data_IF_484373501660
#
_entry.id   IF_484373501660
#
_cell.length_a   1.000
_cell.length_b   1.000
_cell.length_c   1.000
_cell.angle_alpha   90.00
_cell.angle_beta   90.00
_cell.angle_gamma   90.00
#
_symmetry.space_group_name_H-M   'P 1'
#
loop_
_entity.id
_entity.type
_entity.pdbx_description
1 polymer ?
#
# COMPACT_ATOMS: atom_id res chain seq x y z
N UNK A 1 -34.44 -16.39 -3.65
CA UNK A 1 -33.48 -15.40 -3.38
C UNK A 1 -34.98 -14.90 -2.54
N UNK A 2 -34.96 -14.70 -0.98
CA UNK A 2 -35.25 -14.07 -0.26
C UNK A 2 -35.37 -12.79 -0.83
N UNK A 3 -36.04 -12.08 -0.37
CA UNK A 3 -36.49 -10.28 -0.47
C UNK A 3 -35.58 -9.86 -0.30
N UNK A 4 -34.70 -8.55 -1.30
CA UNK A 4 -33.82 -7.64 -0.93
C UNK A 4 -34.61 -6.58 -0.33
N UNK A 5 -34.13 -5.94 0.59
CA UNK A 5 -34.79 -4.81 1.04
C UNK A 5 -33.94 -3.52 0.02
N UNK A 6 -35.20 -2.92 -0.22
CA UNK A 6 -35.24 -1.43 -1.97
C UNK A 6 -35.23 -2.06 -3.30
N UNK A 7 -35.12 -3.66 -3.42
CA UNK A 7 -35.11 -4.26 -4.38
C UNK A 7 -36.46 -4.90 -4.54
N UNK A 8 -37.21 -5.43 -3.17
CA UNK A 8 -38.59 -6.09 -3.10
C UNK A 8 -38.60 -7.29 -3.82
N UNK A 9 -39.53 -8.17 -3.55
CA UNK A 9 -39.32 -10.08 -3.84
C UNK A 9 -39.15 -10.40 -4.80
N UNK A 10 -38.82 -11.58 -4.83
CA UNK A 10 -38.61 -12.48 -5.79
C UNK A 10 -38.23 -12.16 -7.05
N UNK A 11 -37.14 -12.91 -7.90
CA UNK A 11 -37.12 -12.96 -9.11
C UNK A 11 -35.16 -12.62 -9.56
N UNK A 12 -34.51 -12.02 -8.53
CA UNK A 12 -33.42 -11.47 -8.64
C UNK A 12 -32.32 -12.54 -9.39
N UNK A 13 -31.45 -12.04 -10.30
CA UNK A 13 -30.17 -13.04 -10.68
C UNK A 13 -29.06 -12.77 -10.21
N UNK A 14 -28.36 -13.31 -9.38
CA UNK A 14 -27.11 -12.27 -9.05
C UNK A 14 -26.10 -12.56 -9.96
N UNK A 15 -25.28 -10.96 -10.93
CA UNK A 15 -24.54 -11.36 -12.06
C UNK A 15 -22.88 -11.40 -11.69
N UNK A 16 -23.04 -10.45 -10.29
CA UNK A 16 -21.69 -9.93 -10.09
C UNK A 16 -21.31 -9.44 -8.51
N UNK A 17 -20.40 -9.90 -8.13
CA UNK A 17 -19.88 -8.95 -6.75
C UNK A 17 -18.56 -8.57 -6.35
N UNK A 18 -18.28 -7.40 -6.28
CA UNK A 18 -17.24 -6.27 -6.66
C UNK A 18 -17.07 -6.08 -5.22
N UNK A 19 -15.42 -6.21 -4.56
CA UNK A 19 -15.04 -5.83 -3.94
C UNK A 19 -13.74 -4.34 -3.89
N UNK A 20 -14.73 -3.43 -3.03
CA UNK A 20 -14.32 -2.07 -3.41
C UNK A 20 -12.67 -1.78 -2.87
N UNK A 21 -12.34 -2.48 -2.11
CA UNK A 21 -10.65 -3.05 -1.72
C UNK A 21 -9.84 -3.61 -2.76
N UNK A 22 -10.22 -4.36 -3.81
CA UNK A 22 -10.05 -5.16 -4.60
C UNK A 22 -9.80 -4.07 -5.86
N UNK A 23 -8.57 -5.00 -6.85
CA UNK A 23 -8.49 -4.35 -8.12
C UNK A 23 -9.01 -5.20 -9.52
N UNK A 24 -9.97 -6.65 -8.79
CA UNK A 24 -10.24 -7.35 -9.70
C UNK A 24 -11.24 -6.90 -11.21
N UNK A 25 -11.81 -6.01 -10.53
CA UNK A 25 -12.71 -5.69 -11.44
C UNK A 25 -12.64 -4.38 -11.23
N UNK A 26 -11.53 -3.26 -11.48
CA UNK A 26 -11.24 -2.33 -11.96
C UNK A 26 -11.73 -1.60 -13.13
N UNK A 27 -12.11 -0.26 -13.61
CA UNK A 27 -12.19 -0.12 -14.56
C UNK A 27 -12.03 -0.64 -15.96
N UNK A 28 -10.61 -0.82 -16.34
CA UNK A 28 -10.24 -1.72 -16.69
C UNK A 28 -9.97 -3.16 -16.73
N UNK A 29 -10.61 -3.92 -16.75
CA UNK A 29 -10.34 -5.28 -16.22
C UNK A 29 -11.07 -5.39 -17.36
N UNK A 30 -10.49 -6.90 -17.39
CA UNK A 30 -11.35 -7.69 -19.01
C UNK A 30 -12.25 -7.98 -19.12
N UNK A 31 -13.05 -8.60 -16.96
CA UNK A 31 -14.07 -9.17 -16.71
C UNK A 31 -15.04 -8.14 -16.97
N UNK A 32 -14.94 -7.01 -17.08
CA UNK A 32 -16.37 -5.96 -17.79
C UNK A 32 -16.89 -6.61 -19.47
N UNK A 33 -15.80 -7.03 -19.97
CA UNK A 33 -15.77 -7.11 -21.86
C UNK A 33 -15.44 -8.47 -22.02
N UNK A 34 -15.55 -9.03 -21.19
CA UNK A 34 -15.25 -10.88 -21.49
C UNK A 34 -16.37 -11.64 -21.39
N UNK A 35 -16.77 -12.50 -21.48
CA UNK A 35 -17.54 -13.65 -21.38
C UNK A 35 -16.81 -15.10 -20.42
N UNK A 36 -16.20 -14.56 -19.87
CA UNK A 36 -15.32 -15.34 -19.01
C UNK A 36 -15.94 -15.04 -17.55
N UNK A 37 -16.17 -16.47 -16.41
CA UNK A 37 -16.47 -16.01 -15.22
C UNK A 37 -15.56 -16.31 -14.05
N UNK A 38 -15.67 -15.70 -12.61
CA UNK A 38 -14.37 -15.47 -11.65
C UNK A 38 -15.27 -16.14 -10.51
N UNK A 39 -14.59 -16.38 -10.00
CA UNK A 39 -14.61 -17.40 -8.38
C UNK A 39 -16.81 -17.65 -8.65
N UNK A 40 -16.68 -18.71 -9.13
CA UNK A 40 -18.16 -18.95 -9.63
C UNK A 40 -19.05 -19.86 -8.08
N UNK A 41 -17.91 -20.87 -7.30
CA UNK A 41 -18.12 -20.94 -6.29
C UNK A 41 -18.64 -20.21 -4.74
N UNK A 42 -18.07 -19.11 -5.07
CA UNK A 42 -18.16 -17.50 -4.11
C UNK A 42 -19.56 -17.65 -4.13
N UNK A 43 -19.64 -16.80 -5.88
CA UNK A 43 -21.14 -16.10 -6.44
C UNK A 43 -22.22 -17.23 -5.69
N UNK A 44 -21.91 -18.74 -5.84
CA UNK A 44 -22.80 -19.71 -5.42
C UNK A 44 -23.29 -19.64 -3.55
N UNK A 45 -22.22 -19.09 -3.16
CA UNK A 45 -22.74 -18.60 -1.28
C UNK A 45 -23.74 -17.63 -1.35
N UNK A 46 -23.91 -17.22 -2.22
CA UNK A 46 -25.13 -15.65 -2.22
C UNK A 46 -24.29 -14.45 -2.16
N UNK A 47 -25.14 -13.45 -1.12
CA UNK A 47 -24.69 -11.99 -1.16
C UNK A 47 -23.55 -11.94 0.12
N UNK A 48 -22.42 -12.47 -0.34
CA UNK A 48 -21.16 -12.84 0.63
C UNK A 48 -20.40 -11.39 0.09
N UNK A 49 -19.14 -10.81 0.76
CA UNK A 49 -18.03 -9.81 0.26
C UNK A 49 -17.35 -10.48 -0.41
N UNK A 50 -17.11 -11.52 -0.66
CA UNK A 50 -16.17 -12.40 -1.69
C UNK A 50 -16.70 -11.70 -3.01
N UNK A 51 -15.85 -11.78 -4.22
CA UNK A 51 -15.35 -11.41 -5.51
C UNK A 51 -16.39 -12.41 -6.59
N UNK A 52 -17.33 -11.82 -7.26
CA UNK A 52 -17.22 -12.97 -8.20
C UNK A 52 -17.87 -12.78 -9.47
N UNK A 53 -17.89 -13.28 -10.71
CA UNK A 53 -18.43 -13.12 -12.10
C UNK A 53 -19.41 -13.92 -12.53
N UNK A 54 -20.47 -14.20 -12.87
CA UNK A 54 -21.36 -15.00 -13.05
C UNK A 54 -21.78 -15.18 -14.43
N UNK A 55 -21.81 -16.55 -14.69
CA UNK A 55 -22.45 -16.18 -16.75
C UNK A 55 -23.81 -15.82 -16.88
N UNK A 56 -24.85 -15.44 -15.93
CA UNK A 56 -25.59 -14.16 -15.54
C UNK A 56 -25.01 -12.88 -16.22
N UNK A 57 -23.88 -12.55 -15.91
CA UNK A 57 -23.41 -11.15 -16.14
C UNK A 57 -23.90 -11.31 -17.99
N UNK A 58 -23.70 -12.14 -18.81
CA UNK A 58 -23.82 -12.00 -20.22
C UNK A 58 -24.87 -12.77 -20.98
N UNK A 59 -26.12 -13.69 -20.06
CA UNK A 59 -26.98 -14.29 -20.36
C UNK A 59 -28.18 -14.01 -19.90
N UNK A 60 -28.21 -12.85 -19.09
CA UNK A 60 -29.21 -12.87 -18.25
C UNK A 60 -30.32 -11.42 -19.11
N UNK A 61 -31.27 -11.01 -19.89
CA UNK A 61 -31.83 -9.83 -19.79
C UNK A 61 -32.16 -8.94 -18.94
N UNK A 62 -31.88 -7.76 -19.19
CA UNK A 62 -32.00 -6.86 -17.75
C UNK A 62 -33.76 -6.09 -18.35
N UNK A 63 -34.62 -6.73 -17.41
CA UNK A 63 -35.66 -5.58 -16.76
C UNK A 63 -35.67 -4.21 -15.81
N UNK A 64 -34.89 -4.75 -14.85
CA UNK A 64 -34.55 -3.90 -14.09
C UNK A 64 -33.42 -4.48 -13.31
N UNK A 65 -32.23 -3.21 -12.58
CA UNK A 65 -31.03 -3.77 -11.97
C UNK A 65 -31.35 -3.52 -10.21
N UNK A 66 -31.16 -4.66 -9.44
CA UNK A 66 -30.95 -4.15 -8.28
C UNK A 66 -29.40 -4.01 -8.06
N UNK A 67 -28.91 -3.01 -7.39
CA UNK A 67 -27.81 -2.69 -6.87
C UNK A 67 -27.62 -2.34 -5.45
N UNK A 68 -26.52 -2.86 -4.97
CA UNK A 68 -25.77 -2.54 -3.52
C UNK A 68 -24.65 -2.47 -2.81
N UNK A 69 -24.50 -1.86 -1.68
CA UNK A 69 -23.07 -1.08 -1.30
C UNK A 69 -23.41 -2.00 0.24
N UNK A 70 -22.12 -2.47 0.42
CA UNK A 70 -22.38 -3.34 2.32
C UNK A 70 -21.27 -2.38 2.25
N UNK A 71 -21.60 -1.33 3.66
CA UNK A 71 -20.10 -0.25 4.62
C UNK A 71 -20.31 -0.80 5.94
N UNK A 72 -19.36 -1.41 6.93
CA UNK A 72 -19.30 -1.76 7.79
C UNK A 72 -20.08 -2.91 8.31
N UNK A 73 -20.72 -3.62 7.31
CA UNK A 73 -21.82 -4.65 7.48
C UNK A 73 -23.10 -4.22 7.39
N UNK A 74 -23.69 -3.02 6.78
CA UNK A 74 -24.56 -2.57 6.52
C UNK A 74 -24.72 -2.42 4.90
N UNK A 75 -25.54 -3.26 4.71
CA UNK A 75 -26.13 -3.44 2.91
C UNK A 75 -26.88 -2.30 2.97
N UNK A 76 -26.81 -1.24 2.03
CA UNK A 76 -27.93 -0.74 1.26
C UNK A 76 -28.12 -0.51 -0.38
N UNK A 77 -29.30 -0.65 -0.89
CA UNK A 77 -29.87 -0.77 -2.19
C UNK A 77 -31.15 -0.12 -2.39
N UNK A 78 -30.57 0.14 -4.31
CA UNK A 78 -31.26 0.61 -4.87
C UNK A 78 -31.82 0.01 -6.37
N UNK A 79 -32.50 0.50 -6.65
CA UNK A 79 -33.45 -0.19 -8.38
C UNK A 79 -33.09 0.82 -9.48
N UNK A 80 -32.41 0.49 -10.61
CA UNK A 80 -32.41 1.01 -11.64
C UNK A 80 -33.34 0.01 -12.57
N UNK A 81 -34.58 1.26 -13.22
CA UNK A 81 -35.26 1.03 -14.23
C UNK A 81 -34.67 0.90 -15.85
N UNK A 82 -34.03 -0.41 -15.96
CA UNK A 82 -33.31 -0.50 -17.10
C UNK A 82 -33.35 -1.54 -17.73
N UNK A 83 -33.44 -1.66 -19.13
CA UNK A 83 -34.00 -2.78 -20.43
C UNK A 83 -32.89 -2.91 -21.29
N UNK A 84 -32.10 -3.92 -21.75
CA UNK A 84 -31.38 -4.36 -22.54
C UNK A 84 -31.08 -6.02 -22.42
N UNK A 85 -30.25 -6.58 -23.35
CA UNK A 85 -30.46 -8.15 -23.71
C UNK A 85 -29.52 -8.52 -22.46
N UNK A 86 -28.19 -7.99 -21.62
CA UNK A 86 -27.49 -8.44 -20.40
C UNK A 86 -26.64 -7.08 -20.43
N UNK A 87 -26.50 -7.39 -19.16
CA UNK A 87 -25.23 -6.40 -18.24
C UNK A 87 -24.08 -6.26 -19.70
N UNK A 88 -23.92 -7.30 -19.92
CA UNK A 88 -22.41 -7.76 -20.79
C UNK A 88 -22.73 -6.19 -22.08
N UNK A 89 -23.94 -6.58 -22.84
CA UNK A 89 -24.00 -6.24 -23.84
C UNK A 89 -24.58 -4.20 -23.81
N UNK A 90 -24.21 -3.84 -22.28
CA UNK A 90 -24.57 -2.55 -22.05
C UNK A 90 -23.05 -1.96 -21.86
N UNK A 91 -22.26 -2.69 -21.33
CA UNK A 91 -21.13 -2.39 -20.72
C UNK A 91 -19.94 -2.82 -21.92
N UNK A 92 -19.83 -3.72 -22.33
CA UNK A 92 -18.62 -4.81 -23.24
C UNK A 92 -18.12 -3.20 -24.46
N UNK A 93 -18.98 -2.81 -24.80
CA UNK A 93 -18.85 -1.90 -26.38
C UNK A 93 -18.03 -0.11 -26.00
N UNK A 94 -18.31 -0.17 -24.80
CA UNK A 94 -17.67 0.99 -24.13
C UNK A 94 -18.39 2.42 -24.26
N UNK A 95 -19.28 2.01 -24.40
CA UNK A 95 -20.61 3.46 -24.74
C UNK A 95 -21.14 3.72 -23.77
N UNK A 96 -21.03 5.52 -23.52
CA UNK A 96 -21.67 5.47 -21.90
C UNK A 96 -22.88 5.92 -22.82
N UNK A 97 -23.77 5.01 -21.79
CA UNK A 97 -25.41 5.49 -21.38
C UNK A 97 -26.04 5.72 -20.33
N UNK A 98 -26.90 6.99 -19.85
CA UNK A 98 -27.43 7.33 -19.29
C UNK A 98 -27.98 7.12 -18.28
N UNK A 99 -28.20 6.87 -17.05
CA UNK A 99 -29.72 6.25 -16.19
C UNK A 99 -30.11 7.89 -15.67
N UNK A 100 -31.13 6.99 -14.84
CA UNK A 100 -32.44 8.45 -14.27
C UNK A 100 -32.61 8.31 -12.61
N UNK A 101 -31.55 7.48 -12.16
CA UNK A 101 -31.56 7.48 -10.85
C UNK A 101 -31.80 8.84 -9.73
N UNK A 102 -30.90 9.73 -10.44
CA UNK A 102 -30.81 11.05 -9.70
C UNK A 102 -29.69 10.88 -8.47
N UNK A 103 -29.06 11.88 -7.83
CA UNK A 103 -28.17 11.81 -7.32
C UNK A 103 -28.21 11.57 -5.99
N UNK A 104 -29.25 11.41 -5.55
CA UNK A 104 -29.94 11.79 -4.01
C UNK A 104 -30.10 9.42 -3.99
N UNK A 105 -30.55 9.15 -4.71
CA UNK A 105 -30.80 7.61 -5.26
C UNK A 105 -29.34 7.34 -5.05
N UNK A 106 -28.83 7.72 -5.83
CA UNK A 106 -27.16 7.27 -5.80
C UNK A 106 -26.40 7.54 -4.20
N UNK A 107 -26.80 8.80 -3.46
CA UNK A 107 -26.03 8.87 -2.31
C UNK A 107 -26.45 7.97 -0.86
N UNK A 108 -27.82 7.49 -1.48
CA UNK A 108 -28.65 6.80 -0.48
C UNK A 108 -28.49 5.48 -0.24
N UNK A 109 -27.16 4.54 -1.52
CA UNK A 109 -26.88 3.30 -1.43
C UNK A 109 -25.44 3.07 -0.45
N UNK A 110 -25.11 4.66 0.24
CA UNK A 110 -23.96 4.62 1.39
C UNK A 110 -24.48 5.50 2.33
N UNK A 111 -24.34 5.38 3.80
CA UNK A 111 -24.80 5.62 4.68
C UNK A 111 -23.66 7.25 4.76
N UNK A 112 -24.46 8.47 4.89
CA UNK A 112 -23.39 9.56 5.34
C UNK A 112 -22.71 9.96 3.52
N UNK A 113 -22.76 9.26 2.92
CA UNK A 113 -22.11 9.92 1.79
C UNK A 113 -22.18 11.35 0.48
N UNK A 114 -21.52 11.96 0.31
CA UNK A 114 -21.76 13.10 -0.36
C UNK A 114 -21.04 13.40 -1.18
N UNK A 115 -21.65 13.89 -2.48
CA UNK A 115 -21.40 14.29 -3.80
C UNK A 115 -21.25 15.37 -4.15
N UNK A 116 -20.34 16.37 -4.85
CA UNK A 116 -20.17 17.80 -5.08
C UNK A 116 -21.26 17.85 -5.89
N UNK A 117 -21.65 19.52 -6.20
CA UNK A 117 -23.09 19.72 -6.62
C UNK A 117 -23.28 19.69 -8.54
N UNK A 118 -21.94 20.03 -8.98
CA UNK A 118 -22.08 20.04 -10.75
C UNK A 118 -21.72 18.59 -11.04
N UNK A 119 -21.55 19.04 -12.14
CA UNK A 119 -21.82 17.35 -13.27
C UNK A 119 -22.92 16.52 -13.44
N UNK A 120 -23.03 16.14 -12.46
CA UNK A 120 -24.11 15.32 -11.80
C UNK A 120 -24.22 13.92 -13.12
N UNK A 121 -23.04 13.40 -13.82
CA UNK A 121 -23.07 12.54 -14.66
C UNK A 121 -23.37 11.10 -14.46
N UNK A 122 -24.16 10.33 -14.30
CA UNK A 122 -24.91 9.20 -14.36
C UNK A 122 -25.32 8.10 -15.25
N UNK A 123 -24.63 6.44 -14.85
CA UNK A 123 -25.08 5.69 -15.89
C UNK A 123 -23.79 4.48 -16.13
N UNK A 124 -23.48 3.64 -17.45
CA UNK A 124 -22.69 3.28 -17.98
C UNK A 124 -21.75 3.56 -18.44
N UNK A 125 -20.12 3.11 -18.84
CA UNK A 125 -19.37 3.58 -19.02
C UNK A 125 -19.24 5.29 -19.31
N UNK A 126 -18.88 5.59 -17.97
CA UNK A 126 -18.83 6.92 -17.64
C UNK A 126 -17.11 7.68 -17.77
N UNK A 127 -17.18 8.34 -18.89
CA UNK A 127 -15.66 8.71 -19.38
C UNK A 127 -15.77 10.12 -19.53
N UNK A 128 -15.10 10.59 -18.30
CA UNK A 128 -14.73 12.02 -18.19
C UNK A 128 -12.78 12.04 -17.96
N UNK A 129 -12.60 13.34 -18.26
CA UNK A 129 -11.30 13.20 -18.66
C UNK A 129 -10.34 12.45 -17.64
N UNK A 130 -10.60 13.02 -16.08
CA UNK A 130 -10.08 12.15 -14.54
C UNK A 130 -10.34 11.27 -14.30
N UNK A 131 -11.88 10.92 -14.58
CA UNK A 131 -12.44 10.13 -13.87
C UNK A 131 -13.14 8.93 -14.95
N UNK A 132 -12.88 7.54 -14.97
CA UNK A 132 -14.03 6.46 -15.59
C UNK A 132 -14.71 5.58 -14.99
N UNK A 133 -16.00 5.39 -15.14
CA UNK A 133 -16.55 4.18 -14.52
C UNK A 133 -17.69 3.50 -15.11
N UNK A 134 -17.32 1.87 -14.85
CA UNK A 134 -18.26 0.77 -15.63
C UNK A 134 -19.97 1.30 -14.96
N UNK A 135 -20.17 1.58 -13.83
CA UNK A 135 -21.67 2.05 -13.94
C UNK A 135 -21.59 2.77 -12.63
N UNK A 136 -22.10 4.19 -12.39
CA UNK A 136 -21.83 4.77 -11.40
C UNK A 136 -22.53 6.58 -11.56
N UNK A 137 -22.09 7.10 -11.05
CA UNK A 137 -22.46 8.84 -10.90
C UNK A 137 -21.18 9.61 -10.33
N UNK A 138 -20.59 10.60 -10.86
CA UNK A 138 -19.65 11.54 -10.96
C UNK A 138 -20.58 13.10 -11.45
N UNK A 139 -19.33 13.34 -10.34
CA UNK A 139 -19.63 14.95 -9.90
C UNK A 139 -18.55 15.51 -9.24
N UNK A 140 -18.26 17.21 -9.67
CA UNK A 140 -17.47 18.09 -9.50
C UNK A 140 -18.24 19.16 -8.58
N UNK A 141 -17.31 20.31 -8.65
CA UNK A 141 -17.12 21.80 -8.13
C UNK A 141 -17.38 22.75 -8.91
N UNK A 142 -16.24 22.26 -10.10
CA UNK A 142 -16.65 23.08 -11.25
C UNK A 142 -17.87 23.33 -12.21
N UNK A 143 -17.61 24.06 -12.66
CA UNK A 143 -18.63 24.65 -13.81
C UNK A 143 -18.84 23.59 -15.27
N UNK A 144 -18.04 22.40 -15.39
CA UNK A 144 -17.41 21.35 -16.87
C UNK A 144 -17.53 20.28 -15.99
N UNK A 145 -17.82 18.94 -16.65
CA UNK A 145 -17.85 18.03 -16.58
C UNK A 145 -16.54 17.16 -16.61
N UNK A 146 -15.11 18.04 -16.44
CA UNK A 146 -13.74 17.44 -17.06
C UNK A 146 -13.00 16.97 -15.52
N UNK A 147 -13.13 17.69 -14.69
CA UNK A 147 -12.23 17.82 -13.25
C UNK A 147 -13.74 16.70 -12.25
N UNK A 148 -13.75 16.10 -12.64
CA UNK A 148 -14.83 14.71 -11.51
C UNK A 148 -14.32 14.57 -10.69
N UNK A 149 -14.36 14.93 -9.06
CA UNK A 149 -13.39 14.16 -8.17
C UNK A 149 -13.94 13.90 -7.46
N UNK A 150 -15.70 13.91 -6.95
CA UNK A 150 -16.53 12.92 -6.52
C UNK A 150 -17.37 11.90 -7.44
N UNK A 151 -17.34 10.71 -6.61
CA UNK A 151 -18.09 9.41 -7.06
C UNK A 151 -18.38 8.56 -6.14
N UNK A 152 -19.46 7.77 -6.75
CA UNK A 152 -20.06 6.45 -6.28
C UNK A 152 -20.71 5.70 -6.84
N UNK A 153 -20.21 3.84 -6.75
CA UNK A 153 -20.30 3.22 -8.04
C UNK A 153 -19.57 2.05 -7.99
N UNK A 154 -19.53 1.34 -9.22
CA UNK A 154 -18.81 0.24 -9.41
C UNK A 154 -17.51 0.43 -10.84
N UNK A 155 -16.41 0.14 -10.24
CA UNK A 155 -15.10 0.02 -11.35
C UNK A 155 -15.11 1.64 -11.86
N UNK A 156 -14.37 1.88 -11.25
CA UNK A 156 -13.41 3.71 -11.17
C UNK A 156 -11.97 3.50 -11.38
N UNK A 157 -11.46 4.53 -12.45
CA UNK A 157 -10.21 4.59 -12.58
C UNK A 157 -10.07 5.73 -13.36
N UNK A 158 -8.82 6.23 -12.47
CA UNK A 158 -8.43 7.65 -13.04
C UNK A 158 -7.18 7.79 -14.17
N UNK A 159 -7.65 8.42 -15.46
CA UNK A 159 -6.38 8.37 -16.56
C UNK A 159 -5.78 9.77 -16.29
N UNK A 160 -4.77 9.62 -15.79
CA UNK A 160 -4.47 10.64 -15.41
C UNK A 160 -2.87 10.76 -14.42
N UNK A 161 -2.78 9.89 -14.09
CA UNK A 161 -2.46 9.81 -12.32
C UNK A 161 -0.74 8.56 -12.78
N UNK A 162 0.16 8.71 -13.06
CA UNK A 162 1.32 7.73 -13.02
C UNK A 162 1.76 8.58 -12.54
N UNK A 163 1.99 8.65 -10.99
CA UNK A 163 2.25 9.25 -9.69
C UNK A 163 1.14 8.51 -8.87
N UNK A 164 1.93 7.98 -7.63
CA UNK A 164 0.72 7.25 -6.60
C UNK A 164 0.90 5.55 -6.78
N UNK A 165 2.50 5.43 -6.25
CA UNK A 165 2.57 4.65 -4.99
C UNK A 165 1.60 5.16 -3.94
N UNK A 166 1.68 4.17 -2.91
CA UNK A 166 0.18 4.42 -1.83
C UNK A 166 -0.38 5.69 -1.32
N UNK A 167 -0.35 7.04 -2.04
CA UNK A 167 0.01 8.15 -1.71
C UNK A 167 -1.72 8.56 -0.87
N UNK A 168 -1.21 9.49 0.65
CA UNK A 168 -2.74 10.39 0.62
C UNK A 168 -2.10 11.04 -0.28
N UNK A 169 -3.58 11.53 -1.00
CA UNK A 169 -3.68 12.68 -1.55
C UNK A 169 -3.15 13.82 -1.02
N UNK A 170 -2.50 14.37 -0.06
CA UNK A 170 -2.08 15.50 0.58
C UNK A 170 -1.26 16.40 -0.68
N UNK A 171 -2.78 17.10 -1.15
CA UNK A 171 -2.45 18.52 -1.56
C UNK A 171 -0.83 19.28 -1.23
N UNK A 172 -0.06 19.07 -1.68
CA UNK A 172 0.93 19.87 -1.70
C UNK A 172 1.21 19.99 -3.57
N UNK A 173 0.22 20.22 -4.14
CA UNK A 173 0.31 21.13 -5.61
C UNK A 173 0.88 22.86 -4.60
N UNK A 174 2.45 23.06 -5.00
CA UNK A 174 2.68 24.13 -4.30
C UNK A 174 1.25 25.32 -4.62
N UNK A 175 0.36 25.74 -3.78
CA UNK A 175 -0.35 27.06 -4.06
C UNK A 175 0.45 28.29 -3.49
N UNK A 176 0.89 29.61 -3.71
CA UNK A 176 1.11 30.18 -3.77
C UNK A 176 -0.02 30.90 -3.05
N UNK A 177 -0.08 30.97 -1.90
CA UNK A 177 -0.90 31.76 -0.45
C UNK A 177 -1.23 32.67 -1.54
N UNK A 178 -3.07 33.22 -1.84
CA UNK A 178 -3.63 34.39 -1.44
C UNK A 178 -5.30 33.97 -1.11
N UNK A 179 -5.04 34.30 -0.19
CA UNK A 179 -6.50 34.65 1.24
C UNK A 179 -7.94 34.05 0.10
N UNK A 180 -8.04 32.91 1.26
CA UNK A 180 -9.20 33.04 2.19
C UNK A 180 -10.01 32.10 2.97
N UNK A 181 -10.05 31.52 3.88
CA UNK A 181 -11.33 30.89 4.51
C UNK A 181 -10.98 29.34 4.59
N UNK A 182 -10.40 28.73 5.51
CA UNK A 182 -10.64 28.17 6.68
C UNK A 182 -11.81 27.20 6.14
N UNK A 183 -12.31 25.99 5.90
CA UNK A 183 -12.87 24.81 6.14
C UNK A 183 -13.21 23.97 5.07
N UNK A 184 -12.24 22.45 5.02
CA UNK A 184 -13.31 21.23 4.74
C UNK A 184 -12.16 20.25 4.49
N UNK A 185 -11.47 19.78 5.93
CA UNK A 185 -10.79 18.24 5.64
C UNK A 185 -11.85 17.31 5.99
N UNK A 186 -11.98 16.44 4.78
CA UNK A 186 -12.64 15.33 4.85
C UNK A 186 -12.43 14.55 3.75
N UNK A 187 -11.12 13.90 4.32
CA UNK A 187 -10.39 12.62 3.38
C UNK A 187 -11.27 11.57 3.23
N UNK A 188 -11.62 11.00 2.15
CA UNK A 188 -11.96 9.46 1.94
C UNK A 188 -10.72 8.65 2.27
N UNK A 189 -11.32 8.01 3.86
CA UNK A 189 -10.20 6.97 4.31
C UNK A 189 -9.99 6.17 3.47
N UNK A 190 -8.76 5.45 2.89
CA UNK A 190 -8.34 3.81 2.03
C UNK A 190 -8.18 3.37 3.26
N UNK A 191 -8.70 1.82 3.21
CA UNK A 191 -8.23 0.93 4.28
C UNK A 191 -6.98 0.14 4.33
N UNK A 192 -6.20 0.17 4.94
CA UNK A 192 -4.78 -0.83 4.74
C UNK A 192 -5.33 -1.86 4.09
N UNK A 193 -4.09 -2.66 3.06
CA UNK A 193 -4.34 -3.46 2.17
C UNK A 193 -3.91 -3.41 0.88
N UNK A 194 -4.60 -4.37 -0.02
CA UNK A 194 -3.66 -4.63 -1.55
C UNK A 194 -4.08 -4.13 -2.31
N UNK A 195 -3.35 -3.38 -3.28
CA UNK A 195 -3.73 -2.30 -4.34
C UNK A 195 -2.45 -2.73 -5.36
N UNK A 196 -3.32 -2.73 -6.70
CA UNK A 196 -2.63 -3.44 -7.79
C UNK A 196 -2.06 -1.82 -8.37
N UNK A 197 -0.29 -1.89 -9.33
CA UNK A 197 0.16 -0.81 -9.38
C UNK A 197 0.57 -1.22 -10.71
N UNK A 198 0.50 -0.07 -11.83
CA UNK A 198 0.70 -0.53 -13.19
C UNK A 198 2.68 0.65 -12.85
N UNK A 199 3.00 -0.91 -13.49
CA UNK A 199 4.58 -0.15 -13.76
C UNK A 199 4.04 0.58 -14.00
N UNK A 200 5.18 2.09 -14.50
CA UNK A 200 5.19 2.59 -15.61
C UNK A 200 5.94 2.40 -16.75
N UNK A 201 5.02 2.93 -17.81
CA UNK A 201 5.66 2.73 -19.11
C UNK A 201 5.67 1.04 -19.80
N UNK A 202 4.78 0.55 -18.95
CA UNK A 202 4.46 -1.22 -18.93
C UNK A 202 2.81 -1.05 -18.91
N UNK A 203 2.62 -1.98 -19.49
CA UNK A 203 1.23 -3.10 -19.03
C UNK A 203 1.17 -3.52 -17.94
N UNK A 204 2.65 -4.35 -17.59
CA UNK A 204 2.31 -4.97 -16.13
C UNK A 204 1.86 -4.91 -15.08
N UNK A 205 1.20 -5.44 -14.61
CA UNK A 205 0.81 -4.85 -13.34
C UNK A 205 1.20 -5.22 -11.92
N UNK A 206 1.80 -5.15 -10.58
CA UNK A 206 2.21 -5.47 -9.60
C UNK A 206 1.09 -5.43 -8.43
N UNK A 207 0.81 -6.42 -7.57
CA UNK A 207 0.51 -6.50 -6.22
C UNK A 207 1.38 -5.74 -5.00
N UNK A 208 0.60 -4.68 -4.21
CA UNK A 208 1.25 -4.08 -2.69
C UNK A 208 0.69 -4.02 -1.80
N UNK A 209 1.34 -4.10 -0.87
CA UNK A 209 0.47 -3.66 0.70
C UNK A 209 0.53 -2.41 1.03
N UNK A 210 -0.44 -1.80 0.87
CA UNK A 210 -0.62 -0.37 1.84
C UNK A 210 -1.05 -0.17 2.90
N UNK A 211 -0.09 0.49 3.58
CA UNK A 211 -0.96 0.98 5.34
C UNK A 211 -1.23 1.94 4.99
N UNK A 212 -2.73 2.17 5.05
CA UNK A 212 -3.46 3.63 4.94
C UNK A 212 -3.52 4.46 5.98
N UNK A 213 -3.68 3.60 7.62
CA UNK A 213 -3.54 4.12 8.59
C UNK A 213 -2.68 4.63 9.15
N UNK A 214 -2.46 5.56 10.33
CA UNK A 214 -1.67 6.58 11.12
C UNK A 214 -0.69 5.42 11.54
N UNK A 215 1.09 5.44 11.07
CA UNK A 215 1.69 4.62 12.23
C UNK A 215 2.58 5.42 13.17
N UNK A 216 2.48 4.81 14.46
CA UNK A 216 3.23 5.91 15.11
C UNK A 216 4.74 6.42 14.73
N UNK A 217 4.70 7.73 15.24
CA UNK A 217 6.27 8.21 14.48
C UNK A 217 6.61 8.06 12.94
N UNK A 218 5.78 7.71 12.28
CA UNK A 218 6.09 7.43 10.65
C UNK A 218 4.73 9.00 10.65
N UNK A 219 3.53 8.70 10.88
CA UNK A 219 2.75 9.85 10.95
C UNK A 219 1.65 9.02 9.80
N UNK A 220 0.46 9.90 8.96
CA UNK A 220 -0.66 9.60 8.37
C UNK A 220 0.04 8.30 7.74
N UNK A 221 -0.96 7.52 6.84
CA UNK A 221 -0.79 6.51 6.18
C UNK A 221 -0.69 6.96 4.66
N UNK A 222 -0.47 5.55 3.56
CA UNK A 222 -0.05 5.67 2.81
C UNK A 222 1.44 5.14 2.34
N UNK A 223 1.64 4.66 3.32
CA UNK A 223 2.68 3.74 3.55
C UNK A 223 2.78 2.31 2.25
N UNK A 224 3.98 2.22 1.93
CA UNK A 224 3.78 1.25 0.99
C UNK A 224 4.91 -0.02 1.08
N UNK A 225 4.19 -1.17 1.35
CA UNK A 225 5.45 -2.11 2.10
C UNK A 225 6.14 -2.27 1.09
N UNK A 226 7.71 -2.59 1.28
CA UNK A 226 8.68 -3.07 0.07
C UNK A 226 9.15 -4.25 0.72
N UNK A 227 9.69 -4.24 1.79
CA UNK A 227 10.15 -5.62 2.41
C UNK A 227 10.20 -5.68 3.76
N UNK A 228 9.82 -6.88 4.54
CA UNK A 228 10.26 -7.67 5.78
C UNK A 228 11.19 -8.54 6.22
N UNK A 229 11.95 -8.02 7.07
CA UNK A 229 13.44 -9.17 7.21
C UNK A 229 13.29 -9.74 9.05
N UNK A 230 13.13 -10.74 8.48
CA UNK A 230 12.99 -11.77 10.22
C UNK A 230 14.42 -11.71 10.30
N UNK A 231 15.03 -10.89 11.58
CA UNK A 231 16.61 -11.04 12.13
C UNK A 231 17.23 -12.12 12.75
N UNK A 232 15.95 -13.45 12.60
CA UNK A 232 16.82 -14.62 13.34
C UNK A 232 17.27 -15.52 11.93
N UNK A 233 17.09 -15.25 10.96
CA UNK A 233 17.37 -15.89 9.92
C UNK A 233 17.85 -15.12 8.35
N UNK A 234 18.89 -16.07 8.11
CA UNK A 234 19.94 -15.41 7.25
C UNK A 234 20.11 -15.21 5.74
N UNK A 235 18.20 -15.33 5.19
CA UNK A 235 18.00 -14.59 4.16
C UNK A 235 18.38 -13.45 3.31
N UNK A 236 18.12 -12.24 4.18
CA UNK A 236 18.84 -10.69 4.15
C UNK A 236 20.07 -10.40 4.85
N UNK A 237 20.87 -11.32 5.08
CA UNK A 237 21.97 -10.64 5.01
C UNK A 237 22.29 -9.24 4.63
N UNK A 238 23.71 -8.45 4.87
CA UNK A 238 23.93 -7.39 4.17
C UNK A 238 24.47 -8.23 2.25
N UNK A 239 25.18 -9.28 2.40
CA UNK A 239 25.39 -9.92 1.28
C UNK A 239 24.53 -10.17 0.35
N UNK A 240 23.09 -10.70 0.72
CA UNK A 240 22.36 -11.14 -0.08
C UNK A 240 22.13 -10.29 -1.37
N UNK A 241 22.01 -11.46 -2.44
CA UNK A 241 21.46 -10.60 -3.77
C UNK A 241 20.10 -9.87 -3.50
N UNK A 242 19.28 -10.70 -2.64
CA UNK A 242 17.86 -9.51 -2.59
C UNK A 242 17.90 -8.15 -2.84
N UNK A 243 19.16 -7.98 -2.28
CA UNK A 243 19.51 -6.34 -1.76
C UNK A 243 19.74 -5.70 -3.15
N UNK A 244 20.57 -6.47 -4.03
CA UNK A 244 20.90 -5.75 -5.57
C UNK A 244 20.32 -6.68 -6.44
N UNK A 245 19.20 -7.51 -6.43
CA UNK A 245 18.31 -8.03 -7.53
C UNK A 245 16.94 -7.23 -7.44
N UNK A 246 16.20 -7.58 -8.69
CA UNK A 246 14.82 -7.19 -9.38
C UNK A 246 14.12 -8.46 -8.81
N UNK A 247 14.06 -9.13 -7.99
CA UNK A 247 13.35 -10.58 -7.62
C UNK A 247 12.91 -10.17 -6.38
N UNK A 248 11.24 -10.87 -6.53
CA UNK A 248 10.64 -10.76 -5.19
C UNK A 248 10.80 -11.99 -4.40
N UNK A 249 10.82 -12.27 -3.39
CA UNK A 249 10.49 -13.40 -2.19
C UNK A 249 9.46 -13.07 -1.42
N UNK A 250 8.61 -14.58 -1.54
CA UNK A 250 7.22 -14.56 -0.55
C UNK A 250 6.26 -13.54 -0.81
N UNK A 251 5.77 -13.16 -2.14
CA UNK A 251 5.04 -12.61 -2.64
C UNK A 251 3.81 -12.23 -1.35
N UNK A 252 3.11 -13.39 -1.41
CA UNK A 252 1.91 -13.82 -0.68
C UNK A 252 1.93 -13.14 1.10
N UNK A 253 2.76 -13.35 1.25
CA UNK A 253 3.39 -13.19 2.82
C UNK A 253 3.54 -11.87 2.88
N UNK A 254 3.86 -11.28 1.77
CA UNK A 254 3.50 -9.84 1.50
C UNK A 254 2.26 -8.63 1.71
N UNK A 255 1.82 -9.64 1.13
CA UNK A 255 0.41 -9.25 0.70
C UNK A 255 -0.74 -9.54 1.67
N UNK A 256 -0.40 -10.14 3.00
CA UNK A 256 -1.08 -10.32 3.94
C UNK A 256 -0.57 -9.23 5.47
N UNK A 257 0.11 -7.98 5.03
CA UNK A 257 0.07 -6.91 5.72
C UNK A 257 0.98 -7.14 6.71
N UNK A 258 1.09 -6.44 7.41
CA UNK A 258 2.12 -6.70 8.76
C UNK A 258 2.83 -7.35 9.71
N UNK A 259 2.69 -8.77 8.95
CA UNK A 259 2.81 -10.15 10.31
C UNK A 259 4.07 -10.21 9.99
N UNK A 260 4.67 -11.43 10.82
CA UNK A 260 6.35 -11.93 10.69
C UNK A 260 6.25 -12.62 9.94
N UNK A 261 6.39 -12.60 8.40
CA UNK A 261 6.60 -13.35 7.56
C UNK A 261 7.51 -12.85 6.80
N UNK A 262 8.72 -12.77 6.50
CA UNK A 262 9.85 -11.84 5.52
C UNK A 262 9.25 -11.78 4.08
N UNK A 263 9.45 -11.04 3.69
CA UNK A 263 9.33 -10.69 2.35
C UNK A 263 10.01 -10.11 1.48
N UNK A 264 9.98 -9.54 0.08
CA UNK A 264 10.24 -8.73 -1.19
C UNK A 264 9.25 -8.55 -2.17
N UNK A 265 8.82 -7.43 -1.82
CA UNK A 265 7.96 -7.18 -3.35
C UNK A 265 8.84 -6.55 -3.98
N UNK A 266 7.64 -6.31 -5.29
CA UNK A 266 8.18 -5.36 -6.78
C UNK A 266 7.74 -3.79 -6.46
N UNK A 267 7.32 -3.54 -4.96
CA UNK A 267 7.50 -1.75 -4.32
C UNK A 267 9.05 -1.57 -4.53
N UNK A 268 9.22 -2.57 -3.88
CA UNK A 268 11.51 -2.38 -3.43
C UNK A 268 11.82 -1.59 -4.98
N UNK A 269 11.45 -2.37 -5.86
CA UNK A 269 12.09 -1.26 -6.77
C UNK A 269 11.51 -0.26 -8.00
N UNK A 270 10.21 -0.19 -7.79
CA UNK A 270 9.43 0.48 -8.50
C UNK A 270 8.79 1.55 -8.40
N UNK A 271 9.07 1.76 -6.45
CA UNK A 271 8.24 2.80 -6.28
C UNK A 271 9.34 3.90 -5.43
N UNK A 272 8.75 5.51 -6.26
CA UNK A 272 9.52 6.74 -5.73
C UNK A 272 8.61 6.61 -4.45
N UNK A 273 10.19 7.53 -3.99
CA UNK A 273 9.69 7.79 -2.23
C UNK A 273 10.47 9.31 -1.79
N UNK A 274 10.03 9.85 -1.05
CA UNK A 274 10.54 10.93 -0.11
C UNK A 274 10.84 10.57 1.33
N UNK A 275 10.26 9.68 1.74
CA UNK A 275 10.59 8.82 3.25
C UNK A 275 10.27 7.66 2.84
N UNK A 276 11.27 6.65 4.16
CA UNK A 276 11.24 5.70 4.54
C UNK A 276 10.94 5.43 6.15
N UNK A 277 9.56 4.44 6.08
CA UNK A 277 9.52 4.18 7.63
C UNK A 277 9.84 2.75 8.19
N UNK A 278 10.71 2.90 9.02
CA UNK A 278 11.51 1.62 9.34
C UNK A 278 10.57 1.38 11.13
N UNK A 279 10.14 -0.11 10.47
CA UNK A 279 9.75 -0.58 12.27
C UNK A 279 10.30 -1.93 12.86
N UNK A 280 10.93 -2.24 13.94
CA UNK A 280 10.94 -3.34 14.07
C UNK A 280 10.18 -3.73 15.66
N UNK A 281 9.71 -4.86 15.29
CA UNK A 281 9.00 -5.67 16.03
C UNK A 281 10.39 -6.65 17.23
N UNK A 282 9.72 -6.56 18.30
CA UNK A 282 10.87 -7.54 19.81
C UNK A 282 9.48 -7.93 19.98
N UNK A 283 9.48 -9.13 20.99
CA UNK A 283 8.38 -9.45 21.24
C UNK A 283 6.65 -9.08 20.60
N UNK A 284 6.31 -8.64 21.65
CA UNK A 284 4.99 -8.01 21.15
C UNK A 284 4.99 -6.41 21.21
N UNK A 285 6.27 -5.92 21.05
CA UNK A 285 6.49 -4.66 20.79
C UNK A 285 6.94 -3.89 19.66
N UNK A 286 6.30 -3.18 18.41
CA UNK A 286 7.01 -2.66 17.29
C UNK A 286 7.30 -1.36 17.44
N UNK A 287 8.57 -0.67 17.52
CA UNK A 287 8.57 0.57 17.52
C UNK A 287 9.24 1.01 15.96
N UNK A 288 9.17 2.67 15.98
CA UNK A 288 9.26 3.07 14.45
C UNK A 288 9.76 3.89 14.08
N UNK A 289 10.46 4.24 13.36
CA UNK A 289 11.13 5.56 12.72
C UNK A 289 11.35 5.85 11.77
N UNK A 290 10.99 7.38 11.41
CA UNK A 290 11.02 7.94 10.06
C UNK A 290 11.98 8.73 9.50
N UNK A 291 12.54 8.30 8.11
CA UNK A 291 13.74 9.09 7.86
C UNK A 291 12.94 9.68 6.27
N UNK A 292 13.54 11.09 6.26
CA UNK A 292 13.32 12.02 5.26
C UNK A 292 14.63 11.20 4.29
N UNK A 293 13.84 11.05 2.88
CA UNK A 293 15.11 10.56 1.58
C UNK A 293 14.46 10.30 0.80
N UNK A 294 14.68 11.16 -0.25
CA UNK A 294 14.13 11.06 -1.82
C UNK A 294 14.62 10.29 -2.66
N UNK A 295 14.42 9.09 -3.42
CA UNK A 295 15.00 8.51 -3.82
C UNK A 295 13.72 7.95 -5.06
N UNK A 296 14.21 7.35 -6.30
CA UNK A 296 13.58 6.73 -7.08
C UNK A 296 12.94 5.10 -7.00
N UNK A 297 13.75 4.35 -6.26
CA UNK A 297 13.05 3.50 -5.66
C UNK A 297 14.77 3.20 -4.56
N UNK A 298 13.83 1.80 -3.46
CA UNK A 298 14.97 1.31 -2.24
C UNK A 298 16.30 1.12 -3.23
N UNK A 299 15.83 -0.34 -4.04
CA UNK A 299 17.06 -0.62 -5.11
C UNK A 299 18.13 0.48 -5.59
N UNK A 300 17.19 1.91 -5.93
CA UNK A 300 18.06 2.64 -6.77
C UNK A 300 19.04 3.24 -5.52
N UNK A 301 18.94 3.36 -4.66
CA UNK A 301 19.48 3.66 -3.21
C UNK A 301 20.84 2.62 -3.19
N UNK A 302 20.35 1.15 -2.54
CA UNK A 302 21.45 0.20 -2.31
C UNK A 302 21.84 -0.58 -3.61
N UNK A 303 21.20 -0.99 -4.40
CA UNK A 303 21.79 -1.73 -5.43
C UNK A 303 23.13 -1.33 -5.98
N UNK A 304 23.88 -0.13 -6.26
CA UNK A 304 25.12 0.28 -6.17
C UNK A 304 26.46 -0.02 -5.16
N UNK A 305 26.04 0.05 -4.02
CA UNK A 305 26.89 -0.44 -3.17
C UNK A 305 27.42 0.53 -2.33
N UNK A 306 27.20 2.29 -2.84
CA UNK A 306 27.93 3.05 -2.36
C UNK A 306 27.05 3.10 -1.19
N UNK A 307 27.69 3.50 0.05
CA UNK A 307 27.42 4.33 1.28
C UNK A 307 26.63 5.81 1.30
N UNK A 308 25.15 5.97 1.79
CA UNK A 308 24.07 7.36 1.42
C UNK A 308 24.10 7.16 3.07
N UNK A 309 24.30 8.36 3.60
CA UNK A 309 24.29 8.95 4.91
C UNK A 309 23.13 9.45 5.25
N UNK A 310 22.57 9.06 6.09
CA UNK A 310 21.02 9.67 7.08
C UNK A 310 21.22 10.59 8.02
N UNK A 311 20.15 10.86 8.24
CA UNK A 311 20.23 12.52 9.54
C UNK A 311 19.38 11.97 10.63
N UNK A 312 19.59 10.78 10.51
CA UNK A 312 18.25 10.24 11.86
C UNK A 312 18.83 10.10 13.02
N UNK A 313 20.03 10.00 13.30
CA UNK A 313 20.59 10.09 14.87
C UNK A 313 21.14 8.91 15.63
N UNK A 314 21.82 8.85 16.18
CA UNK A 314 22.30 7.82 17.31
C UNK A 314 21.07 7.39 18.43
N UNK A 315 19.80 8.34 19.01
CA UNK A 315 19.15 8.07 19.45
C UNK A 315 17.81 7.90 19.10
N UNK A 316 17.41 8.18 17.51
CA UNK A 316 16.55 7.67 16.82
C UNK A 316 16.66 6.20 16.77
N UNK A 317 17.61 6.10 16.15
CA UNK A 317 18.11 3.96 16.27
C UNK A 317 18.01 3.75 16.79
N UNK A 318 17.99 3.82 17.99
CA UNK A 318 18.45 3.67 19.53
C UNK A 318 16.77 3.30 19.79
N UNK A 319 16.10 3.95 19.41
CA UNK A 319 14.22 4.25 19.92
C UNK A 319 13.82 2.81 18.69
N UNK A 320 14.45 2.45 17.92
CA UNK A 320 13.85 0.68 17.17
C UNK A 320 13.48 -0.26 17.97
N UNK A 321 14.61 -0.38 19.01
CA UNK A 321 14.20 -1.54 19.81
C UNK A 321 14.49 -0.77 21.35
N UNK A 322 13.66 -1.22 22.54
CA UNK A 322 13.66 -1.03 23.96
C UNK A 322 14.75 -1.67 24.52
N UNK A 323 15.84 -1.23 25.18
CA UNK A 323 17.01 -1.56 25.91
C UNK A 323 18.12 -2.04 24.75
N UNK A 324 18.19 -1.48 23.53
CA UNK A 324 19.07 -1.59 22.74
C UNK A 324 20.32 -0.73 23.24
N UNK A 325 21.70 -1.50 23.05
CA UNK A 325 23.00 -1.34 23.37
C UNK A 325 23.68 -0.76 21.51
N UNK A 326 24.53 0.09 21.89
CA UNK A 326 25.40 0.80 21.02
C UNK A 326 26.81 1.19 21.59
N UNK A 327 27.82 0.92 21.34
CA UNK A 327 29.56 1.33 21.47
C UNK A 327 29.15 3.30 21.46
N UNK A 328 30.15 3.66 22.08
CA UNK A 328 30.54 4.67 22.61
C UNK A 328 30.84 5.87 21.10
N UNK A 329 31.74 5.13 20.49
CA UNK A 329 32.56 5.99 19.59
C UNK A 329 31.34 5.43 18.20
N UNK A 330 31.79 6.67 16.74
CA UNK A 330 31.25 6.14 15.42
C UNK A 330 29.71 6.80 15.76
N UNK A 331 29.21 7.27 14.46
CA UNK A 331 27.97 7.56 13.84
C UNK A 331 27.70 7.10 12.46
N UNK A 332 28.43 5.87 12.00
CA UNK A 332 28.06 5.54 10.43
C UNK A 332 26.51 5.09 10.32
N UNK A 333 25.91 6.26 9.87
CA UNK A 333 24.31 5.59 9.75
C UNK A 333 24.11 5.83 8.01
N UNK A 334 22.88 5.21 7.87
CA UNK A 334 22.20 5.63 6.41
C UNK A 334 22.62 3.97 5.42
N UNK A 335 22.15 4.29 4.52
CA UNK A 335 22.12 3.27 3.20
C UNK A 335 23.87 2.56 3.08
N UNK A 336 23.82 1.22 3.03
CA UNK A 336 24.81 0.31 2.79
C UNK A 336 26.26 0.56 3.67
N UNK A 337 25.89 0.86 5.12
CA UNK A 337 26.97 1.59 5.79
C UNK A 337 28.00 0.38 6.12
N UNK A 338 29.28 0.75 5.90
CA UNK A 338 30.45 -0.09 5.93
C UNK A 338 31.14 0.72 6.68
N UNK A 339 31.83 -0.02 7.27
CA UNK A 339 33.08 0.91 8.68
C UNK A 339 34.47 0.37 7.93
N UNK A 340 34.38 -0.64 7.32
CA UNK A 340 35.61 -1.34 6.15
C UNK A 340 35.31 -1.66 4.87
N UNK A 341 36.35 -1.74 3.84
CA UNK A 341 35.67 -2.53 2.52
C UNK A 341 35.98 -3.76 2.74
N UNK A 342 36.78 -4.60 3.77
CA UNK A 342 37.13 -6.01 3.88
C UNK A 342 35.49 -6.48 4.77
N UNK A 343 35.05 -7.82 4.13
CA UNK A 343 34.05 -8.45 4.85
C UNK A 343 34.14 -9.02 6.33
N UNK A 344 35.08 -8.46 7.15
CA UNK A 344 35.57 -8.79 8.63
C UNK A 344 34.93 -8.09 9.54
N UNK A 345 34.31 -6.91 9.35
CA UNK A 345 33.58 -5.82 10.17
C UNK A 345 32.24 -5.29 9.69
N UNK A 346 31.71 -4.88 10.72
CA UNK A 346 30.07 -4.42 10.69
C UNK A 346 29.69 -3.62 9.41
N UNK A 347 28.56 -4.41 8.50
CA UNK A 347 28.07 -3.89 7.39
C UNK A 347 26.50 -3.88 7.48
N UNK A 348 25.93 -2.66 7.60
CA UNK A 348 24.28 -2.62 7.41
C UNK A 348 23.85 -1.72 6.10
N UNK A 349 22.57 -2.77 5.50
CA UNK A 349 21.86 -2.10 4.75
C UNK A 349 20.85 -0.96 4.38
N UNK A 350 20.89 -1.19 5.67
CA UNK A 350 19.96 0.20 6.54
C UNK A 350 19.72 0.50 7.68
N UNK A 351 21.03 1.15 8.14
CA UNK A 351 21.05 1.43 9.83
C UNK A 351 22.02 2.06 10.12
N UNK A 352 22.90 1.77 11.64
CA UNK A 352 24.05 2.52 12.42
C UNK A 352 24.66 1.68 12.65
N UNK A 353 25.80 2.00 12.50
CA UNK A 353 27.43 1.15 12.54
C UNK A 353 28.08 1.71 13.66
N UNK A 354 28.59 1.62 14.75
CA UNK A 354 29.49 2.08 15.90
C UNK A 354 30.18 1.30 16.91
N UNK A 355 31.26 2.24 17.16
CA UNK A 355 32.37 1.22 17.86
C UNK A 355 32.71 2.04 18.91
N UNK A 356 34.08 1.12 19.55
CA UNK A 356 34.41 1.93 21.09
C UNK A 356 36.22 2.63 20.61
N UNK A 357 36.44 2.37 19.56
CA UNK A 357 37.96 2.64 19.07
C UNK A 357 38.13 4.35 18.44
N UNK A 358 38.86 5.05 18.82
CA UNK A 358 38.96 6.22 18.09
C UNK A 358 38.92 5.92 16.52
N UNK A 359 39.07 5.01 15.66
CA UNK A 359 38.86 5.37 14.29
C UNK A 359 37.43 4.31 14.05
N UNK A 360 36.65 4.40 12.54
CA UNK A 360 35.55 4.03 12.26
C UNK A 360 35.49 3.10 11.68
N UNK A 361 36.64 2.22 11.29
CA UNK A 361 36.99 1.51 10.46
C UNK A 361 36.83 0.12 11.01
N UNK A 362 36.62 -0.22 12.53
CA UNK A 362 36.71 -1.52 12.98
C UNK A 362 35.33 -1.60 13.71
N UNK A 363 34.50 -1.07 13.44
CA UNK A 363 32.87 -1.59 14.17
C UNK A 363 32.74 -2.64 14.15
N UNK A 364 32.06 -2.90 15.44
CA UNK A 364 31.35 -4.63 15.88
C UNK A 364 30.10 -4.27 16.67
N UNK A 365 30.07 -2.73 16.45
CA UNK A 365 27.99 -3.04 17.05
C UNK A 365 27.32 -2.22 16.11
N UNK A 366 25.82 -2.73 15.82
CA UNK A 366 25.08 -1.74 15.37
C UNK A 366 23.68 -2.30 15.51
N UNK A 367 22.81 -1.70 15.19
CA UNK A 367 21.76 -1.27 14.48
C UNK A 367 20.90 -1.22 13.62
N UNK A 368 20.15 -2.24 13.19
CA UNK A 368 19.29 -2.07 11.41
C UNK A 368 18.80 -3.28 10.71
N UNK A 369 18.76 -3.13 9.91
CA UNK A 369 18.39 -3.89 8.21
C UNK A 369 19.68 -4.51 7.51
N UNK A 370 19.43 -5.71 7.35
CA UNK A 370 20.68 -6.23 6.40
C UNK A 370 22.10 -6.29 7.04
N UNK A 371 21.86 -6.57 8.09
CA UNK A 371 23.60 -7.07 8.94
C UNK A 371 24.30 -8.39 8.57
N UNK A 372 25.44 -7.64 8.77
CA UNK A 372 26.52 -9.19 8.81
C UNK A 372 27.90 -8.25 9.19
N UNK A 373 28.35 -9.07 10.60
CA UNK A 373 29.04 -8.41 11.55
C UNK A 373 30.03 -9.54 11.74
N UNK A 374 31.41 -9.33 12.12
CA UNK A 374 32.37 -10.17 12.81
C UNK A 374 33.02 -9.58 13.72
N UNK A 375 32.99 -9.53 15.23
CA UNK A 375 33.39 -8.31 16.16
C UNK A 375 33.56 -9.64 17.40
N UNK A 376 34.93 -9.14 17.98
CA UNK A 376 35.54 -10.11 19.11
C UNK A 376 35.63 -11.50 18.96
N UNK A 377 35.87 -11.86 17.68
CA UNK A 377 35.91 -13.40 17.31
C UNK A 377 34.53 -14.36 17.13
N UNK A 378 33.64 -13.24 17.45
CA UNK A 378 31.93 -14.08 17.71
C UNK A 378 31.05 -13.25 16.23
N UNK A 379 30.65 -13.98 14.67
CA UNK A 379 30.17 -14.19 14.00
C UNK A 379 28.56 -13.18 14.64
N UNK A 380 27.90 -12.27 13.89
CA UNK A 380 26.29 -12.12 14.79
C UNK A 380 25.64 -12.83 13.35
N UNK A 381 24.93 -13.22 13.64
CA UNK A 381 23.39 -14.29 13.13
C UNK A 381 22.27 -13.17 13.11
N UNK A 382 22.12 -12.30 13.81
CA UNK A 382 21.27 -11.25 13.57
C UNK A 382 21.15 -10.40 12.23
N UNK A 383 20.13 -10.78 11.50
CA UNK A 383 20.14 -9.55 10.03
C UNK A 383 19.62 -8.67 10.23
N UNK A 384 18.45 -8.77 11.12
CA UNK A 384 17.79 -7.67 11.59
C UNK A 384 17.67 -7.21 13.19
N UNK A 385 17.81 -6.02 13.72
CA UNK A 385 18.18 -6.23 15.16
C UNK A 385 19.31 -5.36 15.72
N UNK A 386 19.92 -5.42 16.72
CA UNK A 386 20.71 -4.69 17.33
C UNK A 386 21.86 -5.93 18.36
N UNK A 387 22.88 -5.60 17.79
CA UNK A 387 23.77 -6.17 17.98
C UNK A 387 25.32 -5.06 18.66
N UNK A 388 25.49 -5.34 20.06
CA UNK A 388 26.80 -4.53 20.74
C UNK A 388 27.69 -5.87 21.51
N UNK A 389 29.06 -5.67 21.54
CA UNK A 389 29.72 -6.80 21.58
C UNK A 389 31.43 -5.62 22.27
N UNK A 390 32.28 -6.31 23.01
CA UNK A 390 33.47 -5.95 23.06
C UNK A 390 33.56 -4.60 23.61
N UNK A 391 32.67 -4.73 24.82
CA UNK A 391 32.06 -3.48 25.99
C UNK A 391 33.00 -3.12 27.21
N UNK A 392 34.08 -4.10 27.17
CA UNK A 392 35.06 -4.16 28.05
C UNK A 392 36.61 -2.89 27.54
N UNK A 393 36.90 -1.66 28.20
CA UNK A 393 37.76 -1.51 29.65
C UNK A 393 36.67 -0.35 30.41
N UNK A 394 35.73 0.14 29.99
CA UNK A 394 35.10 1.07 30.34
C UNK A 394 33.00 1.02 30.94
N UNK A 395 32.57 0.64 31.82
CA UNK A 395 31.07 0.67 32.27
C UNK A 395 30.14 1.33 31.48
N UNK A 396 29.65 1.20 30.28
CA UNK A 396 28.75 1.80 29.48
C UNK A 396 27.58 1.17 28.86
N UNK A 397 28.14 -0.45 28.27
CA UNK A 397 27.59 -0.97 27.56
C UNK A 397 27.79 -2.14 28.30
N UNK A 398 26.90 -3.52 28.64
CA UNK A 398 26.85 -4.73 28.27
C UNK A 398 26.79 -5.73 26.97
N UNK A 399 26.99 -6.63 26.71
CA UNK A 399 27.06 -7.10 25.45
C UNK A 399 25.55 -7.44 24.76
N UNK A 400 25.23 -6.66 24.23
CA UNK A 400 23.66 -7.06 24.03
C UNK A 400 22.89 -7.94 22.11
N UNK A 401 22.46 -8.59 22.43
CA UNK A 401 22.14 -9.66 20.93
C UNK A 401 20.93 -9.40 20.78
N UNK A 402 20.09 -8.49 20.06
CA UNK A 402 18.61 -8.91 19.89
C UNK A 402 18.25 -8.39 18.41
N UNK A 403 17.88 -9.85 18.06
CA UNK A 403 17.09 -10.15 16.69
C UNK A 403 15.52 -9.64 16.68
N UNK A 404 15.36 -9.02 15.87
CA UNK A 404 14.22 -8.23 15.54
C UNK A 404 13.40 -8.30 14.40
N UNK A 405 11.82 -8.41 14.47
CA UNK A 405 11.40 -8.92 12.90
C UNK A 405 10.92 -7.31 12.42
N UNK A 406 11.83 -6.58 11.12
CA UNK A 406 11.78 -5.37 10.17
C UNK A 406 10.67 -5.58 9.53
N UNK A 407 10.05 -4.23 9.64
CA UNK A 407 9.11 -3.78 8.48
C UNK A 407 9.73 -2.26 7.78
N UNK A 408 9.91 -2.56 6.26
CA UNK A 408 10.46 -1.29 5.45
C UNK A 408 9.25 -1.26 4.62
N UNK A 409 8.72 0.70 4.77
CA UNK A 409 7.64 0.79 4.03
C UNK A 409 8.24 2.40 3.23
N UNK A 410 7.65 2.60 2.36
CA UNK A 410 7.93 3.88 1.83
C UNK A 410 6.70 4.62 1.31
N UNK A 411 6.95 5.98 1.27
CA UNK A 411 6.13 7.07 0.69
C UNK A 411 6.66 8.31 0.13
#
# INVERSE_FOLDING_TARGET
>A
MTDIPGCGGGGWTLVMKVNGNMSTFDYNSSFWTNKESYAVQDGLEGITEKESKLASYWNTPIKKICLGMTVNGESKWMILDYQASSLYSVIADGQYRGTTAGKDTWMSVIAGSSLQSNCNREGFNIQVQNTNARLGFVANNEVHCRSCDSWIGFAFGNEGDDRKVCRFADSNATIRVSSSRKKLRNHLSLSNGIYNLKVKNSLKTYSIYCHMTEIPECGPGGWTLVMKVDGNKNDFNYSSPYWTNKETYAVEDGLEGLNEKQTKLASYWNTPFNKICLGMKVSDVTQWIVIDHQASSLFHVIAGGGSTKTTAGRSTWKSLIAGSSLQSNCNNEGFNVKCQENDLYTHVRIGLATNNEDSCDTCDSYIGFGASSYGCGVPSAITCGNFAICSGVSHYNTDIYISAFGYILVQ
#
